data_IF_801315783564
#
_entry.id   IF_801315783564
#
_cell.length_a   1.000
_cell.length_b   1.000
_cell.length_c   1.000
_cell.angle_alpha   90.00
_cell.angle_beta   90.00
_cell.angle_gamma   90.00
#
_symmetry.space_group_name_H-M   'P 1'
#
loop_
_entity.id
_entity.type
_entity.pdbx_description
1 polymer ?
#
# COMPACT_ATOMS: atom_id res chain seq x y z
N UNK A 1 8.00 6.96 7.10
CA UNK A 1 6.68 6.58 7.78
C UNK A 1 6.66 5.55 9.01
N UNK A 2 5.88 5.48 9.97
CA UNK A 2 6.18 5.25 11.29
C UNK A 2 5.05 3.46 11.01
N UNK A 3 6.10 2.07 11.23
CA UNK A 3 5.50 1.20 11.52
C UNK A 3 4.16 1.27 11.60
N UNK A 4 3.45 0.53 11.34
CA UNK A 4 1.41 0.43 11.30
C UNK A 4 1.79 -1.49 11.49
N UNK A 5 0.65 -1.50 12.46
CA UNK A 5 0.69 -2.71 13.13
C UNK A 5 -0.51 -3.46 13.15
N UNK A 6 -0.65 -4.94 12.39
CA UNK A 6 -2.08 -5.57 11.90
C UNK A 6 -2.17 -7.24 12.86
N UNK A 7 -3.02 -6.93 12.95
CA UNK A 7 -3.95 -8.21 13.47
C UNK A 7 -3.88 -9.66 12.43
N UNK A 8 -3.34 -10.49 12.05
CA UNK A 8 -4.05 -11.36 11.40
C UNK A 8 -5.82 -11.60 11.36
N UNK A 9 -6.29 -11.77 10.26
CA UNK A 9 -7.47 -11.34 10.51
C UNK A 9 -8.62 -10.03 10.82
N UNK A 10 -8.22 -9.48 11.02
CA UNK A 10 -9.00 -8.00 11.76
C UNK A 10 -9.01 -7.01 9.94
N UNK A 11 -9.90 -7.10 9.78
CA UNK A 11 -10.65 -5.43 9.01
C UNK A 11 -10.21 -3.98 9.16
N UNK A 12 -9.57 -3.68 8.82
CA UNK A 12 -9.50 -2.10 8.73
C UNK A 12 -9.02 -1.08 8.01
N UNK A 13 -8.65 -0.07 8.03
CA UNK A 13 -8.49 0.62 6.93
C UNK A 13 -7.45 1.57 7.21
N UNK A 14 -6.32 1.49 6.56
CA UNK A 14 -5.38 2.63 7.05
C UNK A 14 -5.06 3.60 5.54
N UNK A 15 -4.55 4.71 6.75
CA UNK A 15 -4.21 5.81 5.45
C UNK A 15 -2.68 5.73 5.19
N UNK A 16 -2.47 6.37 4.24
CA UNK A 16 -0.87 6.40 3.46
C UNK A 16 -0.54 7.45 2.85
N UNK A 17 0.74 7.87 3.01
CA UNK A 17 1.29 9.10 2.56
C UNK A 17 2.04 8.78 1.93
N UNK A 18 2.53 8.68 0.14
CA UNK A 18 3.65 8.42 -0.61
C UNK A 18 4.57 9.37 -0.76
N UNK A 19 5.86 9.32 -0.73
CA UNK A 19 6.83 10.21 -0.98
C UNK A 19 7.95 9.45 -2.41
N UNK A 20 8.15 11.03 -2.97
CA UNK A 20 9.20 9.95 -4.23
C UNK A 20 10.17 11.53 -3.80
N UNK A 21 11.70 10.77 -4.40
CA UNK A 21 12.82 11.18 -4.64
C UNK A 21 12.96 11.78 -6.18
N UNK A 22 12.99 12.86 -5.89
CA UNK A 22 13.09 13.64 -7.78
C UNK A 22 14.84 12.97 -7.93
N UNK A 23 15.08 13.88 -9.26
CA UNK A 23 16.79 13.59 -9.90
C UNK A 23 17.59 14.45 -9.42
N UNK A 24 17.27 15.82 -8.90
CA UNK A 24 18.01 16.57 -7.09
C UNK A 24 17.79 15.82 -5.90
N UNK A 25 17.90 15.07 -5.47
CA UNK A 25 17.67 14.37 -4.05
C UNK A 25 16.63 15.49 -3.21
N UNK A 26 15.52 15.70 -3.66
CA UNK A 26 14.57 16.75 -3.53
C UNK A 26 13.28 15.55 -3.01
N UNK A 27 12.41 15.16 -2.01
CA UNK A 27 11.61 15.02 -1.51
C UNK A 27 10.23 15.39 -1.64
N UNK A 28 9.60 14.86 -2.32
CA UNK A 28 7.87 15.60 -2.23
C UNK A 28 7.33 14.24 -2.36
N UNK A 29 5.96 14.70 -2.09
CA UNK A 29 4.84 13.77 -2.02
C UNK A 29 4.16 13.29 -3.33
N UNK A 30 3.98 12.20 -3.85
CA UNK A 30 4.10 11.94 -4.81
C UNK A 30 2.28 12.25 -5.69
N UNK A 31 2.90 12.96 -6.41
CA UNK A 31 0.83 13.43 -7.16
C UNK A 31 0.19 12.14 -7.67
N UNK A 32 -0.36 12.12 -7.50
CA UNK A 32 -1.87 10.69 -7.61
C UNK A 32 -2.58 11.15 -8.54
N UNK A 33 -2.77 12.32 -9.19
CA UNK A 33 -3.54 12.96 -9.59
C UNK A 33 -3.92 12.22 -11.27
N UNK A 34 -4.77 11.89 -11.91
CA UNK A 34 -5.17 11.22 -13.11
C UNK A 34 -4.73 9.80 -13.06
N UNK A 35 -4.50 9.23 -11.72
CA UNK A 35 -3.97 7.46 -11.29
C UNK A 35 -5.44 6.47 -11.82
N UNK A 36 -5.03 5.72 -12.84
CA UNK A 36 -5.91 4.82 -13.32
C UNK A 36 -5.84 3.93 -12.83
N UNK A 37 -4.77 3.29 -11.89
CA UNK A 37 -4.97 2.42 -11.02
C UNK A 37 -3.44 2.68 -9.83
N UNK A 38 -4.22 2.26 -8.45
CA UNK A 38 -3.16 2.43 -7.21
C UNK A 38 -3.27 0.68 -6.69
N UNK A 39 -1.78 0.38 -6.29
CA UNK A 39 -2.12 -1.68 -5.91
C UNK A 39 -0.93 -1.25 -4.40
N UNK A 40 -1.46 -1.76 -3.72
CA UNK A 40 -1.11 -1.88 -2.69
C UNK A 40 -0.71 -3.47 -2.41
N UNK A 41 1.04 -3.87 -2.24
CA UNK A 41 1.08 -5.20 -1.97
C UNK A 41 1.51 -5.42 -0.86
N UNK A 42 1.55 -6.32 0.04
CA UNK A 42 1.81 -6.92 1.42
C UNK A 42 2.08 -8.47 1.12
N UNK A 43 3.77 -8.90 1.69
CA UNK A 43 3.99 -10.04 2.11
C UNK A 43 2.76 -10.97 2.50
N UNK A 44 2.96 -11.78 2.11
CA UNK A 44 2.06 -13.50 2.86
C UNK A 44 2.65 -14.01 3.06
N UNK A 45 2.37 -15.38 3.90
CA UNK A 45 2.67 -16.36 4.22
C UNK A 45 3.31 -16.97 3.08
N UNK A 46 3.05 -17.62 1.86
CA UNK A 46 2.99 -17.86 0.88
C UNK A 46 4.27 -17.71 -0.24
N UNK A 47 5.22 -16.62 0.82
CA UNK A 47 6.45 -16.20 -0.23
C UNK A 47 5.77 -15.18 -1.70
N UNK A 48 4.48 -14.47 -1.36
CA UNK A 48 3.75 -13.74 -2.77
C UNK A 48 3.36 -12.77 -1.93
N UNK A 49 2.06 -12.19 -2.00
CA UNK A 49 1.59 -10.54 -1.36
C UNK A 49 0.36 -11.07 -2.04
N UNK A 50 -0.38 -10.37 -0.73
CA UNK A 50 -1.83 -10.11 -0.99
C UNK A 50 -1.54 -8.74 -1.85
N UNK A 51 -2.71 -8.24 -2.32
CA UNK A 51 -3.04 -7.02 -3.23
C UNK A 51 -4.34 -6.62 -2.89
N UNK A 52 -4.35 -5.01 -2.76
CA UNK A 52 -5.73 -4.02 -2.89
C UNK A 52 -5.43 -3.46 -3.65
N UNK A 53 -6.63 -2.82 -4.56
CA UNK A 53 -6.47 -2.28 -5.95
C UNK A 53 -7.69 -1.15 -5.93
N UNK A 54 -7.19 -0.30 -6.49
CA UNK A 54 -8.46 1.74 -6.55
C UNK A 54 -9.35 0.68 -7.37
N UNK A 55 -9.59 -0.11 -8.13
CA UNK A 55 -10.22 -0.66 -9.62
C UNK A 55 -10.86 -1.55 -8.99
N UNK A 56 -10.42 -1.96 -7.62
CA UNK A 56 -11.60 -3.07 -6.80
C UNK A 56 -12.28 -2.51 -5.97
N UNK A 57 -12.03 -0.78 -5.72
CA UNK A 57 -12.43 -0.32 -4.41
C UNK A 57 -12.20 -0.33 -3.13
N UNK A 58 -10.55 -1.06 -2.95
CA UNK A 58 -9.81 -1.29 -1.99
C UNK A 58 -9.36 -0.16 -1.49
N UNK A 59 -9.03 0.70 -2.57
CA UNK A 59 -8.32 1.98 -2.16
C UNK A 59 -8.91 3.17 -2.67
N UNK A 60 -8.85 4.19 -2.06
CA UNK A 60 -9.79 5.50 -2.22
C UNK A 60 -8.72 6.55 -2.15
N UNK A 61 -8.61 7.62 -3.03
CA UNK A 61 -7.52 8.72 -2.85
C UNK A 61 -8.43 10.00 -2.03
N UNK A 62 -7.65 10.12 -0.88
CA UNK A 62 -7.78 11.43 -0.02
C UNK A 62 -7.24 12.62 -0.68
N UNK A 63 -5.95 12.94 -0.71
CA UNK A 63 -5.51 13.96 -1.25
C UNK A 63 -4.35 13.73 -2.42
N UNK A 64 -4.83 13.50 -3.66
CA UNK A 64 -4.27 13.25 -4.94
C UNK A 64 -2.71 14.21 -4.88
N UNK A 65 -2.76 15.51 -4.58
CA UNK A 65 -1.63 16.36 -5.00
C UNK A 65 -0.55 15.63 -3.85
N UNK A 66 -1.55 15.67 -3.15
CA UNK A 66 -0.22 14.90 -1.67
C UNK A 66 0.09 13.53 -1.00
N UNK A 67 -0.18 12.56 -2.30
CA UNK A 67 0.03 11.87 -2.26
C UNK A 67 -0.96 10.17 -1.22
N UNK A 68 -1.60 10.93 -1.04
CA UNK A 68 -2.70 10.61 0.12
C UNK A 68 -3.58 9.43 -0.42
N UNK A 69 -3.70 8.41 -0.19
CA UNK A 69 -4.85 7.36 -0.07
C UNK A 69 -5.30 6.80 1.25
N UNK A 70 -6.31 5.90 1.33
CA UNK A 70 -6.45 4.77 2.08
C UNK A 70 -6.66 3.58 1.61
N UNK A 71 -6.75 2.60 1.99
CA UNK A 71 -6.79 1.41 2.11
C UNK A 71 -7.58 0.66 3.11
N UNK A 72 -8.61 -0.74 2.15
CA UNK A 72 -9.56 -0.96 3.16
C UNK A 72 -8.76 -2.79 3.13
N UNK A 73 -8.47 -3.07 3.96
CA UNK A 73 -7.86 -4.51 4.41
C UNK A 73 -8.47 -5.60 5.38
N UNK A 74 -9.39 -6.37 4.24
CA UNK A 74 -10.56 -7.12 4.05
C UNK A 74 -10.18 -8.43 5.22
N UNK A 75 -10.27 -8.83 6.48
CA UNK A 75 -10.02 -10.36 7.31
C UNK A 75 -9.75 -11.36 6.61
N UNK A 76 -10.42 -11.68 5.31
CA UNK A 76 -9.74 -12.39 4.67
C UNK A 76 -8.32 -12.71 4.27
N UNK A 77 -7.48 -11.32 3.42
CA UNK A 77 -6.51 -11.22 3.17
C UNK A 77 -5.59 -10.65 4.57
N UNK A 78 -6.00 -9.80 5.44
CA UNK A 78 -4.71 -9.86 6.52
C UNK A 78 -4.62 -10.74 6.94
N UNK A 79 -5.48 -12.06 7.20
CA UNK A 79 -5.34 -13.74 7.41
C UNK A 79 -4.35 -14.22 6.93
N UNK A 80 -4.04 -13.61 5.60
CA UNK A 80 -2.70 -14.58 4.85
C UNK A 80 -1.49 -13.61 5.02
N UNK A 81 -1.49 -12.77 5.50
CA UNK A 81 -0.11 -11.87 5.46
C UNK A 81 1.16 -12.72 6.53
N UNK A 82 2.03 -12.26 5.87
CA UNK A 82 3.56 -13.00 6.67
C UNK A 82 3.95 -12.33 7.97
N UNK A 83 3.51 -12.93 9.00
CA UNK A 83 3.91 -13.04 10.50
C UNK A 83 5.18 -12.05 10.54
N UNK A 84 5.41 -11.19 11.38
CA UNK A 84 6.85 -10.76 11.87
C UNK A 84 6.69 -9.28 12.05
N UNK A 85 8.06 -9.08 12.05
CA UNK A 85 8.08 -7.23 12.46
C UNK A 85 8.76 -6.82 11.20
N UNK A 86 8.11 -5.38 11.08
CA UNK A 86 8.86 -4.61 10.21
C UNK A 86 8.67 -5.29 8.73
N UNK A 87 7.50 -5.91 8.12
CA UNK A 87 7.16 -6.02 6.77
C UNK A 87 7.63 -5.06 5.90
N UNK A 88 7.76 -5.14 4.66
CA UNK A 88 7.85 -4.24 3.38
C UNK A 88 6.73 -4.77 2.50
N UNK A 89 6.07 -3.48 2.49
CA UNK A 89 5.23 -3.20 1.65
C UNK A 89 5.81 -2.57 0.26
N UNK A 90 4.42 -2.42 -1.03
CA UNK A 90 5.35 -2.05 -2.39
C UNK A 90 3.74 -1.33 -2.84
N UNK A 91 3.86 -0.07 -3.32
CA UNK A 91 2.32 0.48 -3.91
C UNK A 91 3.33 0.86 -5.51
N UNK A 92 2.17 0.60 -5.83
CA UNK A 92 2.61 0.53 -7.69
C UNK A 92 1.10 1.42 -8.11
N UNK A 93 2.00 2.68 -8.91
CA UNK A 93 0.99 3.73 -9.24
C UNK A 93 0.51 4.09 -10.52
N UNK A 94 -0.32 3.44 -11.33
CA UNK A 94 0.14 3.58 -12.49
C UNK A 94 -0.82 4.95 -13.27
N UNK A 95 -0.41 5.97 -14.23
CA UNK A 95 -1.01 7.14 -14.09
C UNK A 95 -0.99 7.10 -15.55
N UNK A 96 -2.32 7.47 -16.51
CA UNK A 96 -2.52 7.93 -17.65
C UNK A 96 -2.93 6.54 -18.26
N UNK A 97 -2.98 6.48 -19.88
CA UNK A 97 -3.31 5.46 -20.73
C UNK A 97 -2.38 4.18 -20.52
N UNK A 98 -2.85 2.98 -20.34
CA UNK A 98 -2.21 1.46 -20.50
C UNK A 98 -1.24 1.64 -21.23
N UNK A 99 -1.56 2.32 -22.50
CA UNK A 99 -0.57 2.33 -23.25
C UNK A 99 1.12 3.07 -23.37
N UNK A 100 0.38 4.22 -22.94
CA UNK A 100 1.02 5.10 -22.88
C UNK A 100 1.28 6.00 -21.29
N UNK A 101 0.81 5.12 -20.72
CA UNK A 101 0.93 5.32 -19.18
C UNK A 101 2.36 5.50 -18.44
N UNK A 102 2.28 6.71 -17.22
CA UNK A 102 3.62 6.55 -16.67
C UNK A 102 3.34 5.19 -15.15
N UNK A 103 4.35 4.71 -14.88
CA UNK A 103 4.70 3.39 -13.40
C UNK A 103 4.94 3.65 -12.77
N UNK A 104 4.85 4.32 -11.47
CA UNK A 104 5.31 4.65 -10.57
C UNK A 104 5.70 3.55 -9.09
N UNK A 105 7.19 3.31 -8.52
CA UNK A 105 6.38 2.43 -7.42
C UNK A 105 7.51 3.25 -6.51
N UNK A 106 6.53 2.98 -5.44
CA UNK A 106 7.60 3.42 -4.07
C UNK A 106 7.16 2.37 -3.26
N UNK A 107 8.68 2.32 -2.20
CA UNK A 107 8.78 0.66 -1.33
C UNK A 107 8.71 1.14 -0.23
N UNK A 108 7.60 0.72 0.86
CA UNK A 108 7.16 1.12 2.14
C UNK A 108 8.04 0.36 2.70
N UNK A 109 9.19 0.42 3.11
CA UNK A 109 10.19 -0.14 3.57
C UNK A 109 9.89 -0.11 5.77
N UNK A 110 9.85 -1.75 5.75
CA UNK A 110 9.39 -1.69 7.44
C UNK A 110 8.19 -1.39 7.56
N UNK A 111 7.23 -0.93 7.11
CA UNK A 111 6.31 -0.43 6.89
C UNK A 111 4.86 -0.93 8.23
N UNK A 112 5.05 -2.50 7.78
CA UNK A 112 4.46 -3.26 9.26
C UNK A 112 4.25 -4.26 9.43
N UNK A 113 3.94 -4.15 10.61
CA UNK A 113 4.60 -5.21 11.63
C UNK A 113 3.05 -6.36 11.46
N UNK A 114 2.93 -7.51 10.74
CA UNK A 114 1.70 -8.17 11.76
C UNK A 114 2.33 -9.39 12.63
N UNK A 115 0.83 -9.09 13.58
CA UNK A 115 0.77 -10.31 14.69
C UNK A 115 0.05 -11.16 14.61
N UNK A 116 0.25 -12.57 15.44
CA UNK A 116 -1.11 -13.52 15.43
C UNK A 116 -2.12 -13.10 16.28
N UNK A 117 -3.19 -13.08 15.32
CA UNK A 117 -4.89 -13.40 16.24
C UNK A 117 -4.43 -13.99 17.53
N UNK A 118 -4.68 -13.79 18.71
CA UNK A 118 -4.41 -14.57 20.03
C UNK A 118 -5.86 -15.49 20.07
N UNK A 119 -6.68 -15.06 19.97
CA UNK A 119 -8.40 -15.61 19.63
C UNK A 119 -8.83 -15.88 18.36
N UNK A 120 -9.39 -16.73 18.29
CA UNK A 120 -9.87 -16.91 17.15
C UNK A 120 -10.90 -16.32 16.46
#
# INVERSE_FOLDING_TARGET
MAAITIVQGEDRTINFQIKEVDSSDVTTYMDLTGATEIELRVANASSSYESFKLTNSEITVVDAKNGMFKAKLSDVKTALFKLGKEQSAEVIVDIGAPTAGDRRIAQLTKAITVVARIFP
#
